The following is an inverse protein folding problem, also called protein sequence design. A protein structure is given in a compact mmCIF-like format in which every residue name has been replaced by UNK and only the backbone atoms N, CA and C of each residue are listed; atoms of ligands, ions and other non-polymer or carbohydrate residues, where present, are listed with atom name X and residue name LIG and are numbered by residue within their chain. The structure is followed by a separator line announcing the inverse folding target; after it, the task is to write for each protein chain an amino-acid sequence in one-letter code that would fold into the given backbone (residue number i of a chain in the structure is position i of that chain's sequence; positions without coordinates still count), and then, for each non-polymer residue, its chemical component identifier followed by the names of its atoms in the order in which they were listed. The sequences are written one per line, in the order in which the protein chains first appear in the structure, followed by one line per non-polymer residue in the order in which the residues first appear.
data_IF_077794563585
#
_entry.id   IF_077794563585
#
_cell.length_a   1.000
_cell.length_b   1.000
_cell.length_c   1.000
_cell.angle_alpha   90.00
_cell.angle_beta   90.00
_cell.angle_gamma   90.00
#
_symmetry.space_group_name_H-M   'P 1'
#
loop_
_entity.id
_entity.type
_entity.pdbx_description
1 polymer ?
#
# COMPACT_ATOMS: atom_id res chain seq x y z
N UNK A 1 -20.33 -9.92 -1.16
CA UNK A 1 -18.48 -10.60 -1.37
C UNK A 1 -18.09 -10.87 -0.13
N UNK A 2 -17.52 -11.99 0.14
CA UNK A 2 -17.36 -12.57 1.36
C UNK A 2 -16.03 -11.82 1.58
N UNK A 3 -15.13 -10.73 2.01
CA UNK A 3 -13.64 -9.89 2.58
C UNK A 3 -12.97 -11.11 3.15
N UNK A 4 -11.94 -11.02 2.48
CA UNK A 4 -10.75 -11.81 2.68
C UNK A 4 -9.63 -11.04 3.72
N UNK A 5 -9.97 -9.83 3.54
CA UNK A 5 -8.32 -8.90 3.96
C UNK A 5 -9.30 -8.37 5.19
N UNK A 6 -8.52 -8.46 6.54
CA UNK A 6 -9.35 -7.40 7.39
C UNK A 6 -8.71 -6.21 7.75
N UNK A 7 -9.45 -5.58 8.39
CA UNK A 7 -9.16 -3.74 8.24
C UNK A 7 -7.55 -3.65 8.66
N UNK A 8 -7.10 -4.31 9.49
CA UNK A 8 -5.62 -4.12 9.85
C UNK A 8 -4.90 -4.00 8.42
N UNK A 9 -4.78 -5.29 7.55
CA UNK A 9 -3.99 -5.51 6.10
C UNK A 9 -3.80 -4.05 5.46
N UNK A 10 -5.54 -4.00 5.65
CA UNK A 10 -5.77 -2.29 4.65
C UNK A 10 -5.38 -1.25 5.12
N UNK A 11 -5.30 -1.10 6.59
CA UNK A 11 -4.43 -0.01 7.33
C UNK A 11 -3.20 -0.11 7.06
N UNK A 12 -2.40 -1.16 7.31
CA UNK A 12 -0.95 -1.44 7.33
C UNK A 12 -0.51 -0.86 5.18
N UNK A 13 -1.35 -1.59 4.56
CA UNK A 13 -1.17 -1.07 3.30
C UNK A 13 -1.39 0.60 2.31
N UNK A 14 -1.92 0.60 3.33
CA UNK A 14 -2.62 2.47 3.33
C UNK A 14 -1.72 3.32 4.08
N UNK A 15 -1.04 3.05 5.26
CA UNK A 15 -0.15 3.81 6.23
C UNK A 15 1.41 3.24 5.48
N UNK A 16 1.36 2.20 4.61
CA UNK A 16 3.06 1.64 3.45
C UNK A 16 2.84 2.68 2.32
N UNK A 17 1.26 2.86 1.61
CA UNK A 17 1.82 3.92 0.29
C UNK A 17 1.73 5.06 0.96
N UNK A 18 1.04 5.36 2.21
CA UNK A 18 1.13 6.74 2.43
C UNK A 18 2.48 7.80 2.78
N UNK A 19 3.33 6.26 3.88
CA UNK A 19 4.69 6.48 3.84
C UNK A 19 5.64 6.42 2.82
N UNK A 20 5.05 5.50 1.76
CA UNK A 20 6.26 5.90 0.37
C UNK A 20 5.87 7.42 -0.81
N UNK A 21 4.17 7.56 -0.41
CA UNK A 21 4.11 9.21 -0.70
C UNK A 21 4.95 10.11 0.06
N UNK A 22 4.72 10.25 1.12
CA UNK A 22 4.87 11.07 1.89
C UNK A 22 6.50 11.27 2.59
N UNK A 23 7.56 10.32 2.13
CA UNK A 23 8.96 10.14 1.97
C UNK A 23 9.28 11.09 1.29
N UNK A 24 9.26 11.09 0.37
CA UNK A 24 10.65 12.13 -0.74
C UNK A 24 9.83 13.46 -0.53
N UNK A 25 8.85 13.80 -0.01
CA UNK A 25 8.69 15.43 0.58
C UNK A 25 9.19 15.41 1.90
N UNK A 26 9.46 14.95 3.08
CA UNK A 26 9.79 14.87 4.47
C UNK A 26 11.31 14.44 4.72
N UNK A 27 11.50 13.37 3.53
CA UNK A 27 13.16 13.25 4.30
C UNK A 27 13.79 14.06 3.62
N UNK A 28 13.92 14.76 2.27
CA UNK A 28 15.13 15.69 1.39
C UNK A 28 16.07 14.40 1.55
N UNK A 29 15.77 13.11 1.01
CA UNK A 29 17.05 12.30 0.94
C UNK A 29 17.52 12.41 -0.27
N UNK A 30 19.24 12.17 -0.34
CA UNK A 30 19.68 12.50 -1.62
C UNK A 30 19.26 11.68 -2.86
N UNK A 31 18.51 10.23 -2.88
CA UNK A 31 17.66 9.40 -3.39
C UNK A 31 17.16 10.22 -4.07
N UNK A 32 15.71 10.87 -3.59
CA UNK A 32 14.91 11.51 -4.17
C UNK A 32 15.17 13.59 -4.81
N UNK A 33 16.42 13.54 -5.13
CA UNK A 33 16.56 14.49 -5.55
C UNK A 33 16.80 14.54 -7.08
N UNK A 34 16.94 12.99 -7.53
CA UNK A 34 16.35 12.83 -9.06
C UNK A 34 14.70 12.93 -8.71
N UNK A 35 13.77 13.76 -9.64
CA UNK A 35 12.76 14.14 -9.95
C UNK A 35 12.08 12.48 -10.40
N UNK A 36 12.97 11.87 -10.71
CA UNK A 36 12.29 10.08 -11.24
C UNK A 36 12.32 9.67 -10.13
N UNK A 37 12.86 9.26 -8.83
CA UNK A 37 12.73 8.76 -8.09
C UNK A 37 11.69 8.87 -6.91
N UNK A 38 11.10 10.19 -7.02
CA UNK A 38 10.26 10.61 -6.39
C UNK A 38 8.80 10.44 -7.28
N UNK A 39 9.16 10.47 -8.92
CA UNK A 39 7.35 9.75 -9.34
C UNK A 39 7.43 8.66 -8.72
N UNK A 40 8.22 7.57 -9.30
CA UNK A 40 7.94 6.23 -8.72
C UNK A 40 7.78 5.94 -7.20
N UNK A 41 8.31 6.55 -6.39
CA UNK A 41 7.85 6.09 -4.97
C UNK A 41 6.20 6.88 -5.10
N UNK A 42 6.03 7.46 -5.14
CA UNK A 42 4.49 8.15 -5.71
C UNK A 42 3.74 7.32 -6.33
N UNK A 43 4.24 6.91 -7.75
CA UNK A 43 2.98 6.01 -8.51
C UNK A 43 3.33 4.40 -7.63
N UNK A 44 4.10 4.23 -7.01
CA UNK A 44 3.94 3.11 -6.16
C UNK A 44 2.95 2.97 -4.99
N UNK A 45 2.83 4.38 -4.26
CA UNK A 45 2.21 4.43 -3.19
C UNK A 45 0.88 4.47 -3.32
N UNK A 46 0.23 5.03 -4.42
CA UNK A 46 -0.73 5.60 -4.64
C UNK A 46 -1.39 3.61 -5.34
N UNK A 47 -0.48 3.34 -5.89
CA UNK A 47 -1.39 1.81 -6.47
C UNK A 47 -1.66 0.74 -5.23
N UNK A 48 -0.49 0.74 -4.31
CA UNK A 48 -0.54 0.12 -2.94
C UNK A 48 -2.43 0.63 -2.07
N UNK A 49 -2.46 1.59 -1.98
CA UNK A 49 -3.66 2.67 -1.73
C UNK A 49 -4.52 2.23 -2.59
N UNK A 50 -4.76 2.45 -4.03
CA UNK A 50 -6.05 1.86 -5.00
C UNK A 50 -6.22 0.33 -4.84
N UNK A 51 -4.70 -0.75 -4.95
CA UNK A 51 -5.19 -2.36 -4.57
C UNK A 51 -5.81 -2.21 -2.76
N UNK A 52 -6.05 -1.92 -1.89
CA UNK A 52 -6.30 -1.66 -1.12
C UNK A 52 -7.44 -1.62 -0.53
N UNK A 53 -8.11 -0.92 -1.58
CA UNK A 53 -9.58 0.10 -1.78
C UNK A 53 -10.66 -1.53 -2.20
N UNK A 54 -9.87 -2.56 -3.09
CA UNK A 54 -10.92 -3.25 -4.30
C UNK A 54 -11.01 -4.11 -2.48
N UNK A 55 -10.93 -4.10 -1.65
CA UNK A 55 -11.62 -5.22 -0.51
C UNK A 55 -11.05 -6.77 -0.78
N UNK A 56 -10.28 -6.51 -1.47
CA UNK A 56 -10.29 -8.41 -2.09
C UNK A 56 -9.01 -8.61 -2.59
N UNK A 57 -8.12 -9.53 -1.61
CA UNK A 57 -6.52 -9.86 -2.11
C UNK A 57 -6.47 -11.26 -2.64
N UNK A 58 -6.48 -11.08 -3.99
CA UNK A 58 -7.24 -12.29 -4.80
C UNK A 58 -5.80 -13.86 -4.35
N UNK A 59 -4.74 -12.98 -3.73
CA UNK A 59 -3.35 -13.92 -3.19
C UNK A 59 -3.94 -14.59 -1.87
N UNK A 60 -4.54 -14.15 -1.02
CA UNK A 60 -4.85 -14.48 0.34
C UNK A 60 -5.88 -15.45 -0.18
N UNK A 61 -6.77 -15.24 -0.86
CA UNK A 61 -7.87 -16.55 -1.26
C UNK A 61 -7.15 -17.44 -1.54
N UNK A 62 -5.68 -17.49 -2.66
CA UNK A 62 -4.77 -18.75 -3.22
C UNK A 62 -4.34 -19.85 -1.68
N UNK A 63 -3.79 -18.24 -0.88
CA UNK A 63 -3.08 -18.96 0.54
C UNK A 63 -4.40 -19.60 1.38
N UNK A 64 -4.92 -19.39 1.14
CA UNK A 64 -6.30 -19.77 2.43
C UNK A 64 -6.13 -18.54 3.90
N UNK A 65 -5.73 -17.87 3.72
CA UNK A 65 -5.32 -16.76 4.75
C UNK A 65 -6.54 -16.02 4.81
N UNK A 66 -7.13 -16.01 5.93
CA UNK A 66 -8.45 -14.74 6.30
C UNK A 66 -7.75 -14.31 7.63
N UNK A 67 -7.66 -12.70 7.03
CA UNK A 67 -7.39 -11.37 8.01
C UNK A 67 -8.08 -10.61 9.05
N UNK A 68 -9.74 -11.49 8.23
CA UNK A 68 -10.48 -10.72 8.57
C UNK A 68 -11.24 -11.86 10.34
N UNK A 69 -10.98 -11.12 11.02
CA UNK A 69 -11.84 -11.70 12.52
C UNK A 69 -13.25 -11.13 11.90
N UNK A 70 -13.57 -12.62 11.75
CA UNK A 70 -15.37 -12.74 12.44
C UNK A 70 -16.25 -11.88 13.56
#
# INVERSE_FOLDING_TARGET
MTANVGSIDRVLRIVLGLVLIALPFVSNMALFASGTATVIAVVVGLVLIATSAMRFCPLYRIFGIRTCKV
#
